data_IF_658404420376
#
_entry.id   IF_658404420376
#
_cell.length_a   1.000
_cell.length_b   1.000
_cell.length_c   1.000
_cell.angle_alpha   90.00
_cell.angle_beta   90.00
_cell.angle_gamma   90.00
#
_symmetry.space_group_name_H-M   'P 1'
#
loop_
_entity.id
_entity.type
_entity.pdbx_description
1 polymer ?
#
# COMPACT_ATOMS: atom_id res chain seq x y z
N UNK A 1 11.73 12.75 1.51
CA UNK A 1 12.03 11.74 0.02
C UNK A 1 11.46 10.40 1.19
N UNK A 2 10.51 9.65 0.77
CA UNK A 2 10.14 8.26 1.90
C UNK A 2 10.65 7.16 0.61
N UNK A 3 11.99 6.81 0.75
CA UNK A 3 12.40 5.22 -0.10
C UNK A 3 11.64 4.26 0.49
N UNK A 4 10.60 3.48 -0.16
CA UNK A 4 10.46 2.73 0.79
C UNK A 4 11.64 1.37 0.32
N UNK A 5 11.98 0.43 1.38
CA UNK A 5 12.56 -0.95 1.33
C UNK A 5 12.62 -1.16 -0.06
N UNK A 6 13.49 -2.05 -0.59
CA UNK A 6 13.35 -2.89 -1.95
C UNK A 6 12.44 -4.26 -1.52
N UNK A 7 12.92 -4.89 -0.22
CA UNK A 7 11.83 -5.69 0.19
C UNK A 7 10.57 -5.65 0.20
N UNK A 8 9.67 -4.63 0.67
CA UNK A 8 8.77 -4.20 0.93
C UNK A 8 7.81 -3.66 -0.46
N UNK A 9 8.88 -2.85 -1.61
CA UNK A 9 8.08 -3.28 -3.12
C UNK A 9 8.00 -4.25 -3.41
N UNK A 10 8.92 -5.40 -3.35
CA UNK A 10 9.05 -6.54 -3.91
C UNK A 10 7.71 -7.15 -3.03
N UNK A 11 7.37 -6.98 -1.93
CA UNK A 11 6.29 -7.60 -1.33
C UNK A 11 5.05 -7.45 -1.44
N UNK A 12 4.91 -6.00 -1.37
CA UNK A 12 3.64 -5.39 -2.83
C UNK A 12 3.30 -6.00 -3.81
N UNK A 13 4.67 -5.41 -4.80
CA UNK A 13 4.27 -6.18 -6.16
C UNK A 13 3.87 -7.95 -6.21
N UNK A 14 3.94 -8.55 -5.33
CA UNK A 14 3.61 -9.99 -5.23
C UNK A 14 2.57 -10.18 -4.22
N UNK A 15 1.78 -9.42 -3.45
CA UNK A 15 0.70 -9.68 -2.50
C UNK A 15 -0.26 -10.26 -3.85
N UNK A 16 -1.34 -11.19 -3.12
CA UNK A 16 -2.50 -11.61 -3.74
C UNK A 16 -3.07 -10.43 -3.21
N UNK A 17 -4.48 -10.35 -3.73
CA UNK A 17 -6.20 -9.54 -3.46
C UNK A 17 -6.09 -9.79 -1.91
N UNK A 18 -5.99 -11.32 -1.51
CA UNK A 18 -6.51 -11.47 -0.16
C UNK A 18 -5.30 -11.25 0.82
N UNK A 19 -4.56 -11.23 0.59
CA UNK A 19 -2.99 -10.63 1.64
C UNK A 19 -3.40 -8.94 1.36
N UNK A 20 -3.63 -7.95 0.48
CA UNK A 20 -4.17 -6.60 0.51
C UNK A 20 -5.18 -6.23 1.26
N UNK A 21 -6.40 -7.32 0.98
CA UNK A 21 -7.39 -7.27 1.98
C UNK A 21 -7.22 -7.27 3.58
N UNK A 22 -6.59 -8.34 3.92
CA UNK A 22 -6.38 -8.79 5.17
C UNK A 22 -5.55 -7.39 5.88
N UNK A 23 -4.95 -6.67 5.01
CA UNK A 23 -3.66 -5.60 5.14
C UNK A 23 -4.82 -4.33 5.33
N UNK A 24 -5.65 -4.45 4.86
CA UNK A 24 -6.82 -2.95 4.55
C UNK A 24 -7.44 -2.87 5.94
N UNK A 25 -8.17 -4.36 6.10
CA UNK A 25 -8.71 -4.46 7.34
C UNK A 25 -8.17 -4.46 8.27
N UNK A 26 -6.77 -4.66 8.71
CA UNK A 26 -5.74 -4.00 10.03
C UNK A 26 -5.87 -3.06 9.80
N UNK A 27 -5.74 -1.79 9.10
CA UNK A 27 -5.07 -0.77 9.12
C UNK A 27 -6.43 0.19 9.27
N UNK A 28 -7.16 -0.43 8.95
CA UNK A 28 -8.72 0.70 9.00
C UNK A 28 -8.59 0.68 10.87
N UNK A 29 -8.97 -0.65 11.13
CA UNK A 29 -9.51 -1.60 12.72
C UNK A 29 -8.10 -0.25 13.74
N UNK A 30 -7.40 -0.03 13.23
CA UNK A 30 -5.86 0.82 13.72
C UNK A 30 -6.59 1.85 13.23
N UNK A 31 -6.83 2.61 12.45
CA UNK A 31 -7.03 4.09 12.48
C UNK A 31 -8.72 4.34 13.14
N UNK A 32 -9.54 3.06 12.79
CA UNK A 32 -10.76 3.59 13.79
C UNK A 32 -10.64 3.86 15.17
N UNK A 33 -9.23 3.06 15.68
CA UNK A 33 -9.23 3.28 17.21
C UNK A 33 -8.30 4.45 17.83
N UNK A 34 -7.22 5.40 16.41
CA UNK A 34 -6.90 6.28 16.47
C UNK A 34 -7.55 7.46 16.32
N UNK A 35 -8.73 7.92 15.34
CA UNK A 35 -8.75 9.17 14.64
C UNK A 35 -10.56 8.66 14.35
N UNK A 36 -11.21 8.11 14.76
CA UNK A 36 -12.57 8.47 14.88
C UNK A 36 -13.27 8.66 13.14
N UNK A 37 -12.61 8.45 11.98
CA UNK A 37 -13.64 7.88 11.21
C UNK A 37 -14.05 9.40 9.82
N UNK A 38 -13.25 9.21 8.58
CA UNK A 38 -13.85 9.39 7.02
C UNK A 38 -13.46 8.31 6.21
N UNK A 39 -12.61 7.06 6.75
CA UNK A 39 -12.39 6.58 5.59
C UNK A 39 -12.87 5.23 5.45
N UNK A 40 -13.39 4.23 4.58
CA UNK A 40 -14.05 2.81 4.40
C UNK A 40 -13.06 2.13 3.96
N UNK A 41 -13.32 1.00 4.55
CA UNK A 41 -12.25 -0.32 3.92
C UNK A 41 -12.00 -0.27 2.71
N UNK A 42 -12.96 -0.18 1.84
CA UNK A 42 -13.01 0.13 0.62
C UNK A 42 -12.17 0.57 0.06
N UNK A 43 -12.09 2.07 0.43
CA UNK A 43 -10.73 3.57 -0.16
C UNK A 43 -9.80 3.30 0.65
N UNK A 44 -9.43 2.24 1.69
CA UNK A 44 -7.94 1.34 2.29
C UNK A 44 -7.81 0.59 0.99
N UNK A 45 -8.48 -0.27 0.65
CA UNK A 45 -7.89 -1.28 -0.57
C UNK A 45 -7.68 -0.88 -1.65
N UNK A 46 -8.11 0.16 -2.08
CA UNK A 46 -8.25 1.23 -3.72
C UNK A 46 -6.51 1.06 -3.25
N UNK A 47 -6.69 2.14 -1.92
CA UNK A 47 -4.73 2.73 -2.20
C UNK A 47 -3.89 1.72 -2.47
N UNK A 48 -4.35 0.66 -0.90
CA UNK A 48 -3.31 -0.37 -1.18
C UNK A 48 -3.05 -1.24 -2.86
N UNK A 49 -3.98 -1.17 -3.48
CA UNK A 49 -3.66 -1.99 -5.02
C UNK A 49 -3.39 -1.01 -5.86
N UNK A 50 -3.52 0.37 -5.44
CA UNK A 50 -3.01 1.33 -6.53
C UNK A 50 -0.99 1.42 -6.01
N UNK A 51 -0.75 1.11 -4.78
CA UNK A 51 0.42 1.40 -3.92
C UNK A 51 0.94 -0.13 -5.00
N UNK A 52 0.54 -1.26 -4.85
CA UNK A 52 1.06 -2.79 -5.32
C UNK A 52 1.29 -2.61 -7.03
N UNK A 53 0.49 -1.88 -7.58
CA UNK A 53 0.69 -1.37 -9.04
C UNK A 53 1.70 -0.85 -9.02
N UNK A 54 1.92 0.06 -8.50
CA UNK A 54 3.03 1.08 -8.86
C UNK A 54 4.16 0.16 -8.59
N UNK A 55 4.26 -0.51 -7.63
CA UNK A 55 5.13 -1.68 -7.18
C UNK A 55 5.70 -2.47 -8.22
N UNK A 56 4.72 -3.49 -8.67
CA UNK A 56 4.71 -3.95 -10.17
C UNK A 56 5.60 -3.32 -11.05
N UNK A 57 5.17 -1.78 -11.00
CA UNK A 57 5.85 -1.22 -12.60
C UNK A 57 7.43 -0.75 -12.42
N UNK A 58 7.56 0.12 -10.68
CA UNK A 58 8.83 -0.20 -9.96
C UNK A 58 9.48 -1.06 -10.50
N UNK A 59 9.10 -2.64 -10.05
CA UNK A 59 10.05 -3.65 -10.16
C UNK A 59 10.67 -3.84 -11.78
N UNK A 60 9.26 -4.16 -12.60
CA UNK A 60 9.52 -4.46 -13.72
C UNK A 60 10.53 -3.51 -14.61
N UNK A 61 10.52 -2.24 -13.82
CA UNK A 61 11.52 -1.03 -14.60
C UNK A 61 12.55 -1.13 -14.05
N UNK A 62 12.91 -1.79 -12.57
CA UNK A 62 14.32 -2.05 -12.50
C UNK A 62 15.12 -0.51 -11.33
N UNK A 63 13.14 -0.13 -11.18
CA UNK A 63 13.79 1.35 -10.24
C UNK A 63 13.33 1.21 -8.48
N UNK A 64 13.25 2.21 -7.70
CA UNK A 64 12.74 2.06 -6.47
C UNK A 64 11.31 3.34 -6.63
N UNK A 65 10.83 3.19 -6.07
CA UNK A 65 9.40 3.42 -5.37
C UNK A 65 9.81 4.66 -4.87
N UNK A 66 9.52 5.84 -5.52
CA UNK A 66 10.00 7.13 -4.65
C UNK A 66 8.72 7.76 -4.40
N UNK A 67 8.19 8.01 -3.33
CA UNK A 67 7.00 9.36 -3.45
C UNK A 67 8.18 10.93 -3.31
N UNK A 68 7.67 11.53 -4.20
CA UNK A 68 7.92 12.75 -4.09
C UNK A 68 6.50 13.63 -3.26
N UNK A 69 6.82 14.16 -2.57
CA UNK A 69 5.99 14.82 -1.58
C UNK A 69 5.91 16.21 -2.74
N UNK A 70 5.11 16.98 -3.16
CA UNK A 70 4.80 18.46 -3.49
C UNK A 70 5.34 19.41 -1.94
#
# INVERSE_FOLDING_TARGET
MLALPKRLTRALANASLAELEELAGRWTARLWSEDGDEMTDDDLLAVLQKVARLAASAVHTGGGLYSWSF
#
